data_IF_699816035696
#
_entry.id   IF_699816035696
#
_cell.length_a   1.000
_cell.length_b   1.000
_cell.length_c   1.000
_cell.angle_alpha   90.00
_cell.angle_beta   90.00
_cell.angle_gamma   90.00
#
_symmetry.space_group_name_H-M   'P 1'
#
loop_
_entity.id
_entity.type
_entity.pdbx_description
1 polymer ?
#
# COMPACT_ATOMS: atom_id res chain seq x y z
N UNK A 1 12.74 -18.56 -25.54
CA UNK A 1 11.50 -17.57 -25.57
C UNK A 1 11.90 -16.33 -24.87
N UNK A 2 11.98 -15.35 -25.97
CA UNK A 2 12.02 -13.95 -26.11
C UNK A 2 10.51 -13.28 -25.13
N UNK A 3 10.86 -13.18 -24.34
CA UNK A 3 9.50 -11.96 -23.30
C UNK A 3 9.95 -11.06 -23.43
N UNK A 4 8.89 -10.42 -24.41
CA UNK A 4 9.11 -8.59 -25.08
C UNK A 4 8.91 -8.17 -22.76
N UNK A 5 10.12 -7.23 -23.23
CA UNK A 5 10.39 -6.51 -21.99
C UNK A 5 8.87 -5.81 -21.45
N UNK A 6 7.69 -6.19 -20.75
CA UNK A 6 6.29 -5.30 -20.59
C UNK A 6 6.86 -4.28 -20.23
N UNK A 7 6.99 -2.46 -21.13
CA UNK A 7 7.05 -1.53 -20.04
C UNK A 7 6.04 -1.67 -19.89
N UNK A 8 5.66 -2.24 -18.59
CA UNK A 8 4.92 -1.20 -17.50
C UNK A 8 5.65 -0.22 -16.75
N UNK A 9 5.10 0.51 -16.41
CA UNK A 9 5.60 1.87 -15.86
C UNK A 9 5.58 1.67 -14.51
N UNK A 10 6.65 1.38 -14.13
CA UNK A 10 7.16 0.89 -13.12
C UNK A 10 7.08 1.81 -11.97
N UNK A 11 5.76 2.53 -11.51
CA UNK A 11 5.56 4.11 -10.65
C UNK A 11 6.31 3.67 -9.27
N UNK A 12 7.41 2.95 -9.46
CA UNK A 12 8.70 3.38 -8.29
C UNK A 12 9.06 4.40 -8.14
N UNK A 13 9.21 4.93 -6.67
CA UNK A 13 9.61 5.76 -5.97
C UNK A 13 11.21 6.02 -6.39
N UNK A 14 11.85 5.49 -7.26
CA UNK A 14 13.24 5.97 -8.19
C UNK A 14 12.72 6.60 -9.22
N UNK A 15 11.81 6.41 -9.82
CA UNK A 15 11.13 7.06 -11.11
C UNK A 15 10.82 8.62 -10.80
N UNK A 16 10.14 8.41 -9.59
CA UNK A 16 9.79 10.14 -9.40
C UNK A 16 10.60 10.64 -8.51
N UNK A 17 11.82 10.13 -7.49
CA UNK A 17 12.97 11.13 -7.50
C UNK A 17 13.64 11.48 -8.76
N UNK A 18 13.85 10.81 -10.21
CA UNK A 18 14.22 11.43 -11.44
C UNK A 18 13.66 12.95 -12.11
N UNK A 19 12.42 12.92 -11.35
CA UNK A 19 11.42 13.61 -11.92
C UNK A 19 11.22 14.69 -10.95
N UNK A 20 12.03 14.34 -9.89
CA UNK A 20 11.35 15.38 -8.58
C UNK A 20 10.39 15.96 -8.01
N UNK A 21 9.57 14.55 -8.51
CA UNK A 21 7.93 14.37 -8.01
C UNK A 21 8.21 13.59 -6.93
N UNK A 22 7.68 14.00 -5.93
CA UNK A 22 7.30 13.05 -4.48
C UNK A 22 6.02 12.08 -4.37
N UNK A 23 5.20 12.38 -5.14
CA UNK A 23 3.63 12.21 -5.50
C UNK A 23 3.63 11.97 -6.80
N UNK A 24 2.50 11.19 -7.26
CA UNK A 24 1.25 10.86 -8.46
C UNK A 24 0.66 10.31 -7.86
N UNK A 25 -0.23 10.94 -8.82
CA UNK A 25 -1.95 10.75 -8.42
C UNK A 25 -2.44 10.51 -10.06
N UNK A 26 -2.94 9.25 -9.99
CA UNK A 26 -3.97 8.33 -11.51
C UNK A 26 -5.14 8.24 -11.86
N UNK A 27 -5.98 9.18 -11.59
CA UNK A 27 -7.13 8.81 -11.84
C UNK A 27 -7.50 8.08 -12.99
N UNK A 28 -8.59 6.73 -12.85
CA UNK A 28 -8.72 5.90 -13.43
C UNK A 28 -9.97 5.78 -13.43
N UNK A 29 -10.85 6.09 -15.06
CA UNK A 29 -12.09 5.39 -14.91
C UNK A 29 -12.54 4.21 -14.97
N UNK A 30 -13.07 3.39 -14.26
CA UNK A 30 -13.37 2.11 -14.54
C UNK A 30 -14.46 1.91 -15.21
N UNK A 31 -15.34 0.53 -15.29
CA UNK A 31 -16.67 0.57 -16.03
C UNK A 31 -17.71 0.76 -15.00
N UNK A 32 -18.43 0.91 -15.75
CA UNK A 32 -20.19 2.07 -15.12
C UNK A 32 -20.25 3.13 -14.47
N UNK A 33 -18.76 4.11 -14.95
CA UNK A 33 -18.82 5.55 -14.95
C UNK A 33 -18.36 5.29 -13.50
N UNK A 34 -17.70 4.42 -12.37
CA UNK A 34 -17.29 4.69 -11.47
C UNK A 34 -15.43 4.85 -11.40
N UNK A 35 -14.45 5.61 -10.70
CA UNK A 35 -13.21 5.89 -10.84
C UNK A 35 -12.58 5.63 -9.48
N UNK A 36 -11.17 5.38 -9.82
CA UNK A 36 -10.47 5.09 -8.76
C UNK A 36 -9.50 6.46 -8.95
N UNK A 37 -8.79 6.30 -8.11
CA UNK A 37 -7.58 6.94 -7.47
C UNK A 37 -6.29 6.23 -7.27
N UNK A 38 -5.37 5.86 -8.02
CA UNK A 38 -4.50 5.71 -7.77
C UNK A 38 -2.87 6.41 -7.25
N UNK A 39 -2.55 6.64 -6.02
CA UNK A 39 -1.59 7.48 -5.36
C UNK A 39 -0.69 6.98 -5.25
N UNK A 40 0.10 7.11 -5.61
CA UNK A 40 1.99 7.22 -5.09
C UNK A 40 2.79 8.05 -4.11
N UNK A 41 2.79 7.47 -2.90
CA UNK A 41 3.64 8.32 -2.03
C UNK A 41 4.95 7.56 -1.77
N UNK A 42 6.06 8.93 -2.07
CA UNK A 42 7.20 8.32 -1.24
C UNK A 42 7.68 8.45 0.50
N UNK A 43 7.32 7.12 0.58
CA UNK A 43 7.14 6.66 2.36
C UNK A 43 8.92 7.06 2.66
N UNK A 44 9.78 6.87 2.01
CA UNK A 44 10.95 6.73 2.29
C UNK A 44 11.08 7.96 2.85
N UNK A 45 10.98 9.09 2.50
CA UNK A 45 10.84 10.82 2.52
C UNK A 45 9.34 11.32 3.89
N UNK A 46 9.21 10.27 3.92
CA UNK A 46 8.29 10.70 5.48
C UNK A 46 8.45 10.25 6.47
N UNK A 47 9.59 9.13 6.71
CA UNK A 47 10.59 8.46 7.76
C UNK A 47 10.96 9.07 8.37
N UNK A 48 11.40 9.27 9.78
CA UNK A 48 11.97 9.78 10.64
C UNK A 48 12.98 9.69 11.09
N UNK A 49 14.15 8.68 9.84
CA UNK A 49 15.40 8.54 9.91
C UNK A 49 16.11 9.37 9.05
N UNK A 50 16.33 10.49 10.15
CA UNK A 50 17.00 11.69 9.60
C UNK A 50 18.68 11.31 9.73
N UNK A 51 19.24 11.02 8.94
CA UNK A 51 20.57 11.34 9.49
C UNK A 51 21.26 12.52 9.69
N UNK A 52 21.54 12.65 10.97
CA UNK A 52 22.26 13.46 11.80
C UNK A 52 22.51 15.23 10.67
N UNK A 53 21.64 16.29 10.84
CA UNK A 53 21.76 17.10 9.82
C UNK A 53 20.77 17.81 8.69
N UNK A 54 19.37 16.96 8.36
CA UNK A 54 18.60 17.44 8.30
C UNK A 54 17.21 18.16 8.27
N UNK A 55 16.93 19.36 8.22
CA UNK A 55 15.59 19.55 8.62
C UNK A 55 14.76 18.88 9.20
N UNK A 56 14.13 19.43 9.72
CA UNK A 56 12.36 18.53 10.01
C UNK A 56 11.44 19.42 9.25
N UNK A 57 11.57 20.07 8.28
CA UNK A 57 10.64 20.91 7.85
C UNK A 57 9.72 20.54 6.31
N UNK A 58 10.19 19.65 5.99
CA UNK A 58 9.41 18.57 4.56
C UNK A 58 8.12 17.57 5.16
N UNK A 59 7.75 17.23 5.87
CA UNK A 59 6.65 16.24 6.33
C UNK A 59 5.71 17.22 6.47
N UNK A 60 5.37 18.28 6.59
CA UNK A 60 4.01 19.06 6.97
C UNK A 60 3.91 19.49 5.38
N UNK A 61 4.87 19.55 4.82
CA UNK A 61 4.25 20.30 2.94
C UNK A 61 4.35 18.97 2.46
N UNK A 62 4.44 17.87 2.65
CA UNK A 62 4.02 16.65 2.42
C UNK A 62 2.94 16.15 2.20
N UNK A 63 2.10 16.03 3.71
CA UNK A 63 1.11 15.50 4.37
C UNK A 63 0.10 16.87 4.05
N UNK A 64 0.15 17.93 3.87
CA UNK A 64 -0.46 18.93 3.27
C UNK A 64 -0.56 18.59 2.26
N UNK A 65 -0.15 18.55 0.95
CA UNK A 65 0.17 18.38 -0.53
C UNK A 65 -1.33 16.89 -0.45
N UNK A 66 -1.24 16.19 0.31
CA UNK A 66 -1.22 14.96 0.05
C UNK A 66 -2.83 14.94 0.07
N UNK A 67 -3.08 15.89 1.66
CA UNK A 67 -4.18 16.30 2.10
C UNK A 67 -5.08 17.20 1.43
N UNK A 68 -4.46 18.21 0.68
CA UNK A 68 -5.35 18.80 -0.47
C UNK A 68 -5.47 18.60 -1.86
N UNK A 69 -4.70 17.32 -2.01
CA UNK A 69 -5.19 16.20 -3.31
C UNK A 69 -5.97 15.53 -3.08
N UNK A 70 -6.65 14.86 -2.00
CA UNK A 70 -7.46 13.74 -1.62
C UNK A 70 -8.85 14.99 -1.50
N UNK A 71 -8.83 16.09 -0.47
CA UNK A 71 -9.77 16.96 -0.78
C UNK A 71 -10.24 17.48 -1.80
N UNK A 72 -10.17 17.04 -3.16
CA UNK A 72 -10.09 17.61 -4.48
C UNK A 72 -10.76 16.60 -5.38
N UNK A 73 -10.83 15.49 -4.83
CA UNK A 73 -11.18 14.21 -5.45
C UNK A 73 -12.37 13.53 -4.85
N UNK A 74 -13.29 12.91 -5.64
CA UNK A 74 -14.43 12.15 -5.47
C UNK A 74 -15.14 10.88 -5.55
N UNK A 75 -13.37 10.06 -6.14
CA UNK A 75 -13.39 8.86 -6.57
C UNK A 75 -13.62 7.76 -5.55
N UNK A 76 -14.95 6.87 -6.52
CA UNK A 76 -15.28 5.65 -5.74
C UNK A 76 -14.54 4.77 -4.71
N UNK A 77 -13.11 4.16 -5.31
CA UNK A 77 -12.03 3.81 -4.84
C UNK A 77 -10.74 4.84 -4.78
N UNK A 78 -10.08 4.59 -3.77
CA UNK A 78 -9.05 5.36 -3.44
C UNK A 78 -7.99 4.01 -2.96
N UNK A 79 -6.67 3.58 -4.04
CA UNK A 79 -5.77 3.05 -3.10
C UNK A 79 -4.59 3.80 -3.37
N UNK A 80 -3.71 3.50 -2.02
CA UNK A 80 -2.49 4.45 -1.76
C UNK A 80 -1.18 3.56 -2.12
N UNK A 81 -0.34 3.99 -2.45
CA UNK A 81 0.92 3.18 -2.79
C UNK A 81 2.34 3.61 -2.29
N UNK A 82 2.52 3.36 -1.52
CA UNK A 82 4.25 3.32 -0.61
C UNK A 82 5.07 2.59 -0.91
N UNK A 83 6.76 2.69 -0.38
CA UNK A 83 7.40 1.62 0.21
C UNK A 83 7.53 0.99 1.07
N UNK A 84 7.18 1.69 2.71
CA UNK A 84 7.69 1.20 3.99
C UNK A 84 5.64 1.26 4.49
N UNK A 85 5.90 -0.04 5.45
CA UNK A 85 4.49 0.07 5.97
C UNK A 85 4.19 0.42 6.71
N UNK A 86 2.92 0.98 6.46
CA UNK A 86 2.72 2.43 7.87
C UNK A 86 2.16 1.54 9.56
N UNK A 87 1.68 0.10 9.08
CA UNK A 87 1.89 -0.76 10.83
C UNK A 87 2.69 -1.23 10.54
N UNK A 88 3.39 -1.43 11.61
CA UNK A 88 4.75 -2.18 11.80
C UNK A 88 4.62 -3.29 13.19
N UNK A 89 5.58 -4.38 12.66
CA UNK A 89 5.36 -5.57 14.22
C UNK A 89 6.26 -4.75 15.31
N UNK A 90 5.26 -4.53 16.51
CA UNK A 90 5.61 -4.11 17.70
C UNK A 90 6.82 -5.39 18.03
N UNK A 91 8.03 -4.98 18.56
CA UNK A 91 9.13 -6.25 18.84
C UNK A 91 9.01 -6.29 20.84
N UNK A 92 8.29 -5.35 21.33
CA UNK A 92 8.67 -5.24 22.55
C UNK A 92 8.03 -6.42 23.56
N UNK A 93 8.60 -7.07 24.06
CA UNK A 93 8.81 -8.48 24.74
C UNK A 93 7.86 -9.72 24.58
N UNK A 94 6.76 -10.43 25.55
CA UNK A 94 5.90 -11.21 24.71
C UNK A 94 4.72 -11.04 24.28
N UNK A 95 4.39 -9.55 23.99
CA UNK A 95 3.28 -8.94 23.31
C UNK A 95 3.15 -8.84 21.83
N UNK A 96 3.28 -9.81 20.67
CA UNK A 96 3.32 -9.66 19.59
C UNK A 96 2.07 -8.47 19.52
N UNK A 97 2.27 -7.55 18.86
CA UNK A 97 1.38 -6.63 18.18
C UNK A 97 1.63 -5.77 17.13
N UNK A 98 0.46 -4.89 16.63
CA UNK A 98 0.55 -4.03 15.30
C UNK A 98 0.94 -2.76 15.97
N UNK A 99 1.55 -1.83 15.68
CA UNK A 99 1.97 -0.35 15.71
C UNK A 99 1.87 0.77 14.36
N UNK A 100 1.09 1.92 14.49
CA UNK A 100 0.94 2.43 14.00
C UNK A 100 2.52 3.39 13.72
N UNK A 101 3.10 3.18 12.93
CA UNK A 101 4.76 4.04 12.74
C UNK A 101 4.51 5.35 12.21
N UNK A 102 3.64 5.73 11.54
CA UNK A 102 3.10 6.98 10.79
C UNK A 102 1.63 7.41 11.12
N UNK A 103 1.54 7.97 12.33
CA UNK A 103 0.36 8.07 12.78
C UNK A 103 -0.41 8.99 12.05
N UNK A 104 0.31 10.01 11.43
CA UNK A 104 -0.24 11.21 10.65
C UNK A 104 -0.62 10.74 9.12
N UNK A 105 0.14 10.07 8.34
CA UNK A 105 -0.53 9.48 7.37
C UNK A 105 -1.71 8.06 7.36
N UNK A 106 -1.63 7.72 8.33
CA UNK A 106 -2.47 6.79 9.19
C UNK A 106 -4.15 8.09 8.60
N UNK A 107 -3.58 9.25 9.97
CA UNK A 107 -5.07 9.83 10.15
C UNK A 107 -5.69 10.04 8.83
N UNK A 108 -4.45 10.80 7.58
CA UNK A 108 -4.73 11.46 6.62
C UNK A 108 -6.11 10.08 5.51
N UNK A 109 -5.44 9.14 5.64
CA UNK A 109 -5.64 7.95 4.87
C UNK A 109 -7.53 7.75 5.41
N UNK A 110 -7.50 7.50 6.98
CA UNK A 110 -9.03 7.14 7.31
C UNK A 110 -10.01 8.87 7.27
N UNK A 111 -9.23 9.63 7.29
CA UNK A 111 -10.02 11.23 7.06
C UNK A 111 -10.44 11.08 5.90
N UNK A 112 -9.89 10.51 4.83
CA UNK A 112 -10.05 10.59 2.99
C UNK A 112 -10.85 9.37 2.82
N UNK A 113 -11.12 8.42 3.54
CA UNK A 113 -11.81 7.16 3.00
C UNK A 113 -10.93 6.34 2.32
N UNK A 114 -9.27 6.26 2.28
CA UNK A 114 -8.44 5.55 1.72
C UNK A 114 -8.79 3.77 1.83
N UNK A 115 -8.87 2.96 1.06
CA UNK A 115 -9.83 1.53 1.12
C UNK A 115 -8.61 1.04 0.95
N UNK A 116 -7.36 0.46 0.38
CA UNK A 116 -6.23 0.37 0.58
C UNK A 116 -5.39 0.82 0.30
N UNK A 117 -4.47 0.41 0.98
CA UNK A 117 -2.89 1.17 1.17
C UNK A 117 -1.95 -0.57 1.06
N UNK A 118 -0.87 -0.11 0.11
CA UNK A 118 0.14 -1.19 -1.13
C UNK A 118 1.32 -1.11 -0.47
N UNK A 119 1.92 -1.71 0.21
CA UNK A 119 3.42 -1.13 0.54
C UNK A 119 4.26 -2.98 1.16
N UNK A 120 5.48 -2.67 1.06
CA UNK A 120 6.25 -3.84 1.29
C UNK A 120 5.29 -4.23 2.69
N UNK A 121 5.61 -5.65 2.57
CA UNK A 121 4.78 -6.43 4.08
C UNK A 121 5.98 -5.93 5.48
N UNK A 122 5.28 -5.65 6.33
CA UNK A 122 5.59 -5.11 7.65
C UNK A 122 6.24 -6.37 8.34
N UNK A 123 5.12 -7.35 8.75
CA UNK A 123 4.62 -8.28 9.76
C UNK A 123 4.12 -9.89 8.95
N UNK A 124 3.92 -10.95 9.58
CA UNK A 124 3.82 -12.18 9.35
C UNK A 124 2.53 -11.97 8.45
N UNK A 125 1.52 -11.51 8.17
CA UNK A 125 0.39 -10.85 7.13
C UNK A 125 0.79 -10.40 6.28
N UNK A 126 0.41 -10.89 5.02
CA UNK A 126 0.15 -9.98 3.37
C UNK A 126 -0.92 -9.21 3.20
N UNK A 127 -2.35 -9.71 4.22
CA UNK A 127 -3.11 -8.35 4.06
C UNK A 127 -3.33 -8.57 6.01
N UNK A 128 -3.93 -7.27 6.12
CA UNK A 128 -4.54 -6.87 7.61
C UNK A 128 -5.34 -5.81 7.10
N UNK A 129 -7.00 -5.62 7.64
CA UNK A 129 -7.51 -4.93 7.89
C UNK A 129 -7.31 -4.13 9.41
N UNK A 130 -7.54 -2.78 8.95
CA UNK A 130 -7.24 -2.02 10.25
C UNK A 130 -8.47 -0.88 10.28
N UNK A 131 -9.32 -0.76 11.05
CA UNK A 131 -10.63 -0.30 10.56
C UNK A 131 -11.28 0.02 8.89
N UNK A 132 -11.26 0.89 8.15
CA UNK A 132 -11.65 1.03 6.87
C UNK A 132 -10.59 0.69 6.47
N UNK A 133 -9.69 0.63 6.54
CA UNK A 133 -8.38 0.31 5.18
C UNK A 133 -7.90 -0.69 5.09
N UNK A 134 -7.69 -1.56 4.20
CA UNK A 134 -6.97 -2.87 3.95
C UNK A 134 -5.64 -2.89 3.26
N UNK A 135 -4.58 -3.16 4.58
CA UNK A 135 -3.24 -2.87 3.99
C UNK A 135 -3.16 -4.22 3.30
N UNK A 136 -1.89 -4.22 2.25
CA UNK A 136 -2.00 -5.07 1.98
C UNK A 136 -0.17 -5.24 1.57
N UNK A 137 0.67 -5.81 1.87
CA UNK A 137 1.81 -6.14 1.56
C UNK A 137 2.80 -7.45 0.53
N UNK A 138 3.26 -6.65 0.21
CA UNK A 138 4.10 -7.59 -0.87
C UNK A 138 5.54 -8.35 -0.10
N UNK A 139 6.31 -9.26 -0.63
CA UNK A 139 7.19 -9.69 -0.22
C UNK A 139 8.13 -8.92 -1.30
N UNK A 140 9.31 -8.64 -1.33
CA UNK A 140 10.53 -8.56 -2.18
C UNK A 140 10.89 -9.58 -2.17
N UNK A 141 12.38 -10.07 -3.43
CA UNK A 141 12.65 -11.15 -3.27
C UNK A 141 13.68 -10.99 -2.31
N UNK A 142 14.25 -10.08 -1.34
CA UNK A 142 15.18 -9.84 -0.61
C UNK A 142 14.75 -9.96 0.85
N UNK A 143 13.49 -9.71 1.05
CA UNK A 143 12.72 -9.68 2.26
C UNK A 143 12.25 -11.03 2.92
N UNK A 144 13.36 -10.89 4.00
CA UNK A 144 12.94 -12.30 5.31
C UNK A 144 11.74 -12.84 5.21
N UNK A 145 10.72 -13.38 5.51
CA UNK A 145 9.64 -14.00 5.76
C UNK A 145 9.67 -13.95 7.41
N UNK A 146 8.66 -12.85 7.87
CA UNK A 146 9.21 -13.27 9.45
C UNK A 146 7.78 -15.09 9.40
N UNK A 147 8.51 -15.85 9.99
CA UNK A 147 7.61 -17.19 10.13
C UNK A 147 7.22 -17.24 11.78
N UNK A 148 5.93 -17.50 11.93
CA UNK A 148 5.13 -17.59 13.11
C UNK A 148 4.17 -19.00 12.31
N UNK A 149 4.32 -19.87 12.98
CA UNK A 149 4.43 -21.41 13.30
C UNK A 149 3.26 -22.09 12.14
N UNK A 150 1.57 -21.20 12.20
CA UNK A 150 1.20 -21.65 11.70
C UNK A 150 0.70 -20.73 9.65
N UNK A 151 1.40 -19.56 10.14
CA UNK A 151 1.35 -18.30 8.69
C UNK A 151 2.72 -18.86 7.61
N UNK A 152 3.21 -20.01 8.40
CA UNK A 152 4.78 -20.05 7.87
C UNK A 152 4.24 -20.95 6.24
N UNK A 153 3.03 -21.52 6.01
CA UNK A 153 3.05 -22.56 4.83
C UNK A 153 3.01 -21.38 3.96
N UNK A 154 1.72 -20.67 4.22
CA UNK A 154 1.35 -19.50 3.39
C UNK A 154 2.21 -18.59 2.99
N UNK A 155 2.92 -18.54 3.92
CA UNK A 155 4.35 -17.42 3.60
C UNK A 155 5.66 -18.09 2.49
N UNK A 156 5.60 -19.46 2.32
CA UNK A 156 6.48 -19.81 1.78
C UNK A 156 5.69 -20.35 -0.12
N UNK A 157 4.49 -20.37 -0.26
CA UNK A 157 4.52 -20.15 -1.47
C UNK A 157 3.98 -19.08 -2.17
N UNK A 158 4.19 -17.51 -0.90
CA UNK A 158 4.06 -16.64 -1.63
C UNK A 158 5.60 -15.55 -1.91
N UNK A 159 6.38 -16.37 -1.83
CA UNK A 159 8.14 -15.84 -2.38
C UNK A 159 7.66 -15.63 -3.74
N UNK A 160 8.37 -14.24 -4.15
CA UNK A 160 9.06 -14.11 -5.55
C UNK A 160 7.72 -13.80 -6.39
N UNK A 161 6.54 -13.76 -5.97
CA UNK A 161 5.15 -13.46 -6.71
C UNK A 161 4.67 -12.53 -6.76
N UNK A 162 3.47 -11.97 -6.88
CA UNK A 162 3.08 -10.54 -7.04
C UNK A 162 1.59 -10.83 -7.23
N UNK A 163 0.79 -9.47 -6.57
CA UNK A 163 -0.01 -9.02 -6.47
C UNK A 163 -0.86 -8.50 -7.69
N UNK A 164 -2.50 -9.49 -8.27
CA UNK A 164 -3.14 -8.93 -9.37
C UNK A 164 -4.21 -8.81 -8.39
N UNK A 165 -4.88 -7.16 -9.10
CA UNK A 165 -5.80 -6.53 -7.64
C UNK A 165 -7.00 -6.27 -9.21
N UNK A 166 -7.86 -6.84 -9.19
CA UNK A 166 -9.02 -6.76 -10.02
C UNK A 166 -10.14 -5.47 -9.13
N UNK A 167 -10.55 -4.48 -9.36
CA UNK A 167 -11.14 -3.06 -9.06
C UNK A 167 -12.56 -3.25 -9.57
N UNK A 168 -13.40 -3.43 -9.06
CA UNK A 168 -14.78 -3.52 -9.59
C UNK A 168 -15.50 -2.52 -8.85
N UNK A 169 -17.06 -2.54 -9.46
CA UNK A 169 -18.24 -1.89 -8.51
C UNK A 169 -18.19 -1.85 -7.49
N UNK A 170 -18.37 -2.66 -6.90
CA UNK A 170 -18.36 -3.07 -5.35
C UNK A 170 -17.52 -3.86 -4.43
N UNK A 171 -15.66 -4.16 -5.20
CA UNK A 171 -15.20 -4.89 -4.19
C UNK A 171 -13.63 -4.73 -5.38
N UNK A 172 -12.69 -4.72 -4.72
CA UNK A 172 -11.42 -5.31 -4.66
C UNK A 172 -11.05 -6.20 -4.43
N UNK A 173 -10.84 -7.19 -5.51
CA UNK A 173 -10.39 -8.64 -5.14
C UNK A 173 -9.06 -8.48 -5.76
N UNK A 174 -8.21 -9.16 -4.55
CA UNK A 174 -6.63 -9.38 -4.65
C UNK A 174 -5.98 -10.72 -4.81
N UNK A 175 -5.14 -10.92 -5.76
CA UNK A 175 -5.13 -12.65 -6.08
C UNK A 175 -3.02 -12.39 -6.00
N UNK A 176 -2.83 -13.12 -4.89
CA UNK A 176 -1.42 -13.24 -5.24
C UNK A 176 -0.73 -14.34 -6.27
N UNK A 177 -0.19 -14.29 -7.01
CA UNK A 177 0.17 -15.37 -8.33
C UNK A 177 1.78 -15.59 -7.66
N UNK A 178 2.75 -16.94 -7.53
CA UNK A 178 3.49 -17.36 -7.42
C UNK A 178 4.30 -17.70 -8.58
N UNK A 179 5.04 -17.65 -8.80
CA UNK A 179 6.81 -18.14 -9.77
C UNK A 179 5.56 -19.28 -10.89
N UNK A 180 4.68 -20.30 -10.46
CA UNK A 180 4.24 -21.14 -11.10
C UNK A 180 3.10 -20.78 -11.53
N UNK A 181 2.75 -19.36 -11.43
CA UNK A 181 1.42 -19.47 -11.81
C UNK A 181 0.26 -19.41 -11.45
N UNK A 182 0.08 -20.05 -9.93
CA UNK A 182 -0.35 -20.44 -9.28
C UNK A 182 -1.33 -19.23 -8.07
N UNK A 183 -2.29 -19.57 -7.78
CA UNK A 183 -3.21 -18.33 -7.33
C UNK A 183 -3.30 -18.85 -6.17
N UNK A 184 -2.08 -18.65 -5.06
CA UNK A 184 -1.88 -18.91 -3.40
C UNK A 184 -2.69 -18.37 -2.73
N UNK A 185 -2.95 -17.14 -2.76
CA UNK A 185 -3.68 -15.96 -1.78
C UNK A 185 -4.78 -15.48 -2.57
N UNK A 186 -6.09 -15.40 -1.94
CA UNK A 186 -6.88 -14.40 -2.68
C UNK A 186 -7.63 -13.74 -1.39
N UNK A 187 -8.03 -12.15 -1.67
CA UNK A 187 -8.81 -11.77 -0.25
C UNK A 187 -9.33 -10.66 -1.49
N UNK A 188 -10.64 -10.40 -0.56
CA UNK A 188 -11.68 -9.60 -0.80
C UNK A 188 -11.95 -8.24 -0.30
N UNK A 189 -12.04 -6.73 -1.19
CA UNK A 189 -12.18 -5.61 0.26
C UNK A 189 -13.82 -5.19 -0.77
N UNK A 190 -14.74 -5.63 -0.16
CA UNK A 190 -16.07 -4.70 -0.19
C UNK A 190 -16.20 -3.30 -0.38
N UNK A 191 -16.89 -2.74 -0.79
CA UNK A 191 -16.74 -1.09 -0.54
C UNK A 191 -18.14 -0.57 0.58
N UNK A 192 -17.48 -0.54 1.63
CA UNK A 192 -18.49 0.49 2.32
C UNK A 192 -19.36 1.25 1.80
N UNK A 193 -20.38 1.22 2.26
CA UNK A 193 -21.45 2.00 2.13
C UNK A 193 -20.79 3.61 2.64
N UNK A 194 -20.69 4.77 2.08
CA UNK A 194 -20.59 6.11 2.17
C UNK A 194 -22.20 6.77 3.16
N UNK A 195 -21.81 6.14 4.63
CA UNK A 195 -22.49 6.69 5.73
C UNK A 195 -22.02 8.48 5.44
N UNK A 196 -23.69 8.97 5.17
CA UNK A 196 -23.54 10.29 4.55
C UNK A 196 -23.70 10.32 6.26
N UNK A 197 -22.80 10.90 7.00
CA UNK A 197 -23.20 11.79 8.68
C UNK A 197 -23.29 13.31 8.43
#
# INVERSE_FOLDING_TARGET
>A
MHFPSLNVPWYTTNALQVQGKRYIINNILLQHGKTLDLIVVDTASLGGYVPKGKSRNNESDHLHWLTRTLEKTDSDWRIVVGYDPILICNKNGDKKGIKIEYESLYRVFTKFGVNAYLSKQPCTNLYLREGSIAHIGNLGPADEPYYSSESSIITRDMHNGFFLHKVGLLEIVSYFINPASEVVFRTTLHQQGKDFM
#
